data_IF_253008967554
#
_entry.id   IF_253008967554
#
_cell.length_a   1.000
_cell.length_b   1.000
_cell.length_c   1.000
_cell.angle_alpha   90.00
_cell.angle_beta   90.00
_cell.angle_gamma   90.00
#
_symmetry.space_group_name_H-M   'P 1'
#
loop_
_entity.id
_entity.type
_entity.pdbx_description
1 polymer ?
#
# COMPACT_ATOMS: atom_id res chain seq x y z
N UNK A 1 17.41 -11.69 1.57
CA UNK A 1 16.74 -11.27 -0.48
C UNK A 1 15.48 -12.03 -0.46
N UNK A 2 15.03 -13.55 0.58
CA UNK A 2 13.60 -14.03 0.77
C UNK A 2 13.04 -13.30 1.50
N UNK A 3 13.16 -12.39 2.30
CA UNK A 3 12.58 -11.30 3.28
C UNK A 3 12.06 -10.33 2.57
N UNK A 4 13.32 -9.81 1.92
CA UNK A 4 13.18 -8.35 1.17
C UNK A 4 11.98 -8.68 0.30
N UNK A 5 11.52 -9.69 -0.89
CA UNK A 5 10.48 -10.23 -1.29
C UNK A 5 9.27 -10.03 -0.56
N UNK A 6 9.09 -10.16 0.71
CA UNK A 6 7.51 -9.81 0.96
C UNK A 6 7.22 -8.80 0.66
N UNK A 7 8.12 -7.44 0.74
CA UNK A 7 7.87 -6.09 0.71
C UNK A 7 6.69 -5.95 -0.55
N UNK A 8 6.55 -7.43 -1.33
CA UNK A 8 5.76 -7.36 -2.90
C UNK A 8 4.48 -7.56 -2.19
N UNK A 9 4.26 -8.15 -0.92
CA UNK A 9 2.99 -7.85 -0.89
C UNK A 9 2.27 -6.87 -0.24
N UNK A 10 2.41 -5.94 0.13
CA UNK A 10 2.31 -4.44 0.50
C UNK A 10 1.75 -3.53 -1.19
N UNK A 11 2.59 -4.12 -2.17
CA UNK A 11 2.53 -3.19 -3.05
C UNK A 11 1.17 -3.81 -3.97
N UNK A 12 0.59 -3.02 -4.68
CA UNK A 12 -0.68 -3.37 -5.79
C UNK A 12 -0.44 -4.25 -6.88
N UNK A 13 -1.52 -5.40 -6.82
CA UNK A 13 -1.73 -6.79 -7.87
C UNK A 13 -1.49 -6.04 -9.00
N UNK A 14 -2.24 -4.81 -8.77
CA UNK A 14 -2.58 -4.15 -10.75
C UNK A 14 -2.14 -2.84 -10.38
N UNK A 15 -1.56 -2.23 -11.38
CA UNK A 15 -1.73 -0.93 -11.39
C UNK A 15 -2.36 -0.13 -12.77
N UNK A 16 -2.76 0.79 -12.65
CA UNK A 16 -3.72 1.71 -13.69
C UNK A 16 -2.56 1.81 -14.59
N UNK A 17 -1.46 2.10 -14.88
CA UNK A 17 -0.68 2.75 -15.70
C UNK A 17 0.46 1.99 -15.73
N UNK A 18 0.88 1.49 -17.08
CA UNK A 18 2.36 0.43 -17.59
C UNK A 18 3.32 1.04 -16.88
N UNK A 19 3.36 2.35 -16.92
CA UNK A 19 4.54 3.40 -16.38
C UNK A 19 4.78 3.36 -14.69
N UNK A 20 3.76 2.69 -14.15
CA UNK A 20 3.78 2.58 -12.70
C UNK A 20 4.17 1.53 -12.56
N UNK A 21 3.67 0.36 -13.04
CA UNK A 21 4.41 -1.27 -13.04
C UNK A 21 5.82 -1.07 -13.43
N UNK A 22 6.31 -0.76 -14.69
CA UNK A 22 7.74 -0.44 -15.22
C UNK A 22 8.36 0.47 -14.16
N UNK A 23 8.04 1.07 -13.68
CA UNK A 23 9.22 1.90 -12.05
C UNK A 23 8.82 1.17 -11.02
N UNK A 24 7.85 0.05 -10.60
CA UNK A 24 8.31 -0.58 -9.69
C UNK A 24 9.19 -1.74 -10.00
N UNK A 25 9.22 -2.46 -11.16
CA UNK A 25 9.87 -3.29 -11.82
C UNK A 25 11.51 -3.11 -11.75
N UNK A 26 11.58 -2.13 -12.50
CA UNK A 26 12.42 -1.28 -12.52
C UNK A 26 13.57 -1.13 -10.93
N UNK A 27 12.63 -0.92 -10.32
CA UNK A 27 13.13 -0.39 -8.92
C UNK A 27 13.58 -1.99 -8.29
N UNK A 28 12.54 -2.82 -8.24
CA UNK A 28 12.77 -4.26 -8.49
C UNK A 28 14.06 -4.47 -8.62
N UNK A 29 14.26 -4.59 -9.64
CA UNK A 29 15.68 -5.12 -10.54
C UNK A 29 16.95 -4.58 -10.28
N UNK A 30 16.90 -3.03 -9.69
CA UNK A 30 18.33 -2.23 -9.11
C UNK A 30 18.12 -2.85 -7.90
N UNK A 31 17.42 -3.16 -6.92
CA UNK A 31 17.60 -4.00 -5.93
C UNK A 31 18.26 -4.88 -5.76
N UNK A 32 17.67 -6.10 -6.60
CA UNK A 32 18.12 -7.15 -7.02
C UNK A 32 19.91 -7.14 -7.39
N UNK A 33 19.97 -6.56 -8.59
CA UNK A 33 21.26 -6.34 -9.12
C UNK A 33 22.42 -5.46 -8.01
N UNK A 34 22.05 -5.06 -7.66
CA UNK A 34 23.21 -4.01 -6.53
C UNK A 34 23.05 -5.29 -5.16
N UNK A 35 21.92 -6.08 -4.93
CA UNK A 35 22.05 -6.65 -3.41
C UNK A 35 22.99 -7.54 -3.83
N UNK A 36 22.77 -8.49 -5.40
CA UNK A 36 23.43 -9.75 -5.56
C UNK A 36 25.21 -9.22 -6.22
N UNK A 37 25.17 -8.11 -6.42
CA UNK A 37 26.94 -7.86 -6.77
C UNK A 37 27.90 -7.24 -5.21
N UNK A 38 26.79 -7.16 -3.97
CA UNK A 38 27.49 -6.99 -2.92
C UNK A 38 27.30 -5.10 -2.55
N UNK A 39 26.63 -4.32 -3.77
CA UNK A 39 26.37 -3.13 -3.82
C UNK A 39 25.63 -2.45 -2.71
N UNK A 40 25.82 -3.05 -1.58
CA UNK A 40 24.13 -3.05 -0.67
C UNK A 40 23.64 -1.39 -0.47
N UNK A 41 24.55 -0.99 -0.01
CA UNK A 41 24.66 0.78 0.13
C UNK A 41 23.55 1.54 -1.18
N UNK A 42 23.61 0.97 -2.27
CA UNK A 42 22.80 1.12 -3.66
C UNK A 42 21.13 -0.05 -3.72
N UNK A 43 21.33 -1.14 -3.30
CA UNK A 43 20.42 -1.58 -3.11
C UNK A 43 19.02 -1.40 -2.02
N UNK A 44 20.00 -0.70 -1.10
CA UNK A 44 19.41 0.29 -0.03
C UNK A 44 18.76 1.31 -0.54
N UNK A 45 18.86 1.89 -1.49
CA UNK A 45 18.19 2.87 -1.77
C UNK A 45 17.14 2.73 -2.91
N UNK A 46 17.19 1.83 -3.60
CA UNK A 46 16.55 0.87 -4.28
C UNK A 46 15.09 0.33 -3.71
N UNK A 47 15.26 -0.08 -2.28
CA UNK A 47 13.97 -0.39 -1.83
C UNK A 47 14.13 0.36 -1.13
N UNK A 48 14.35 1.32 -0.53
CA UNK A 48 13.48 2.36 0.13
C UNK A 48 12.43 3.19 -0.76
N UNK A 49 12.74 3.56 -2.16
CA UNK A 49 12.06 3.67 -3.10
C UNK A 49 10.86 3.11 -3.33
N UNK A 50 11.20 1.21 -2.71
CA UNK A 50 10.12 1.02 -3.37
C UNK A 50 9.42 0.86 -1.94
N UNK A 51 9.79 1.51 -0.77
CA UNK A 51 8.98 1.34 0.42
C UNK A 51 8.33 2.24 0.21
N UNK A 52 8.81 3.97 -0.23
CA UNK A 52 7.84 4.89 -0.33
C UNK A 52 6.72 4.47 -1.05
N UNK A 53 6.88 3.84 -1.85
CA UNK A 53 5.84 3.54 -3.26
C UNK A 53 4.83 2.70 -2.42
N UNK A 54 5.33 2.04 -1.61
CA UNK A 54 3.87 1.29 -0.51
C UNK A 54 3.54 2.76 0.18
N UNK A 55 3.96 3.18 1.02
CA UNK A 55 3.65 4.65 1.75
C UNK A 55 2.57 5.40 0.78
N UNK A 56 2.58 5.37 -0.73
CA UNK A 56 2.06 6.48 -1.65
C UNK A 56 0.86 5.36 -1.81
N UNK A 57 0.86 4.66 -2.47
CA UNK A 57 -0.26 4.15 -1.98
C UNK A 57 -1.37 3.70 -1.28
N UNK A 58 -0.54 3.24 0.31
CA UNK A 58 -1.74 3.65 1.45
C UNK A 58 -2.30 5.04 1.48
N UNK A 59 -1.49 6.33 1.39
CA UNK A 59 -2.12 7.65 1.65
C UNK A 59 -2.68 7.81 0.10
N UNK A 60 -3.05 7.13 -1.06
CA UNK A 60 -3.79 7.58 -2.25
C UNK A 60 -5.08 6.31 -1.68
N UNK A 61 -5.15 5.01 -0.75
CA UNK A 61 -6.19 4.90 -0.54
C UNK A 61 -7.25 5.31 0.60
N UNK A 62 -6.07 6.11 1.78
CA UNK A 62 -7.34 7.07 2.51
C UNK A 62 -7.87 8.14 1.48
N UNK A 63 -7.23 8.90 0.65
CA UNK A 63 -7.22 9.81 -0.40
C UNK A 63 -8.79 9.50 -1.07
N UNK A 64 -9.02 8.12 -1.41
CA UNK A 64 -9.92 7.39 -2.08
C UNK A 64 -11.50 7.43 -1.26
N UNK A 65 -11.02 6.37 0.05
CA UNK A 65 -11.87 6.19 0.98
C UNK A 65 -12.27 7.14 1.81
N UNK A 66 -11.36 8.45 2.35
CA UNK A 66 -11.79 9.40 3.38
C UNK A 66 -11.73 10.67 2.04
N UNK A 67 -12.11 11.21 1.49
CA UNK A 67 -11.67 12.42 0.60
C UNK A 67 -12.11 13.37 1.52
N UNK A 68 -12.56 13.52 2.18
CA UNK A 68 -13.09 14.58 3.28
C UNK A 68 -11.96 14.83 4.49
N UNK A 69 -11.51 13.81 5.12
CA UNK A 69 -10.60 13.73 6.05
C UNK A 69 -9.34 13.57 5.40
N UNK A 70 -9.19 13.59 4.10
CA UNK A 70 -7.55 13.82 3.42
C UNK A 70 -7.19 15.19 3.19
N UNK A 71 -8.47 15.72 2.46
CA UNK A 71 -8.18 17.30 2.42
C UNK A 71 -7.99 18.07 3.79
N UNK A 72 -9.14 17.14 5.19
CA UNK A 72 -8.55 18.40 6.22
C UNK A 72 -7.16 17.98 6.37
N UNK A 73 -6.75 17.38 6.40
CA UNK A 73 -5.49 16.37 6.45
C UNK A 73 -4.27 17.22 5.90
N UNK A 74 -4.63 17.85 4.60
CA UNK A 74 -3.89 18.85 4.05
C UNK A 74 -3.64 20.29 4.32
N UNK A 75 -4.62 20.37 5.33
CA UNK A 75 -4.46 21.82 6.46
C UNK A 75 -3.40 22.29 6.67
N UNK A 76 -2.21 23.18 5.99
CA UNK A 76 -1.12 23.71 6.65
C UNK A 76 0.04 23.42 5.37
N UNK A 77 -0.39 22.26 4.34
CA UNK A 77 0.45 22.21 3.32
C UNK A 77 0.75 23.80 2.36
N UNK A 78 0.96 23.95 1.21
CA UNK A 78 1.03 24.89 0.54
C UNK A 78 0.31 25.11 -0.18
N UNK A 79 -0.69 26.16 -0.32
CA UNK A 79 -1.60 26.26 -1.44
C UNK A 79 -1.65 25.10 -2.66
N UNK A 80 -0.31 25.77 -3.27
CA UNK A 80 -0.58 24.70 -4.55
C UNK A 80 0.12 23.31 -4.69
N UNK A 81 0.31 22.96 -3.36
CA UNK A 81 0.58 22.06 -2.56
C UNK A 81 -0.74 20.96 -2.79
N UNK A 82 -1.24 21.74 -2.03
CA UNK A 82 -2.66 21.14 -1.65
C UNK A 82 -4.04 20.85 -2.75
N UNK A 83 -3.47 21.53 -3.95
CA UNK A 83 -4.25 21.67 -5.03
C UNK A 83 -3.76 20.53 -5.99
N UNK A 84 -2.54 20.54 -6.01
CA UNK A 84 -1.89 19.15 -6.83
C UNK A 84 -2.20 17.80 -6.02
N UNK A 85 -2.49 18.20 -4.48
CA UNK A 85 -2.50 16.30 -4.17
C UNK A 85 -4.26 16.34 -3.87
N UNK A 86 -4.54 17.00 -4.10
CA UNK A 86 -6.47 16.88 -4.48
C UNK A 86 -6.48 16.04 -5.84
N UNK A 87 -6.30 17.15 -6.65
CA UNK A 87 -6.28 16.58 -8.51
C UNK A 87 -5.36 15.52 -9.07
N UNK A 88 -4.57 14.95 -8.06
CA UNK A 88 -3.60 13.57 -7.97
C UNK A 88 -4.51 12.66 -8.69
N UNK A 89 -3.83 12.07 -9.66
CA UNK A 89 -4.42 11.14 -10.62
C UNK A 89 -3.59 9.86 -10.34
N UNK A 90 -2.40 9.88 -9.81
CA UNK A 90 -1.45 8.50 -9.52
C UNK A 90 -0.85 9.10 -8.27
N UNK A 91 -0.66 7.82 -7.09
CA UNK A 91 -0.15 8.10 -5.95
C UNK A 91 1.33 8.72 -5.99
N UNK A 92 2.03 8.66 -7.30
CA UNK A 92 3.32 9.26 -7.58
C UNK A 92 3.71 10.74 -7.66
N UNK A 93 2.66 11.40 -7.65
CA UNK A 93 2.24 12.66 -7.64
C UNK A 93 2.35 13.02 -5.74
N UNK A 94 2.20 12.47 -4.48
CA UNK A 94 2.92 12.51 -3.45
C UNK A 94 4.32 12.75 -3.19
N UNK A 95 5.25 12.08 -4.68
CA UNK A 95 6.98 12.56 -4.32
C UNK A 95 6.91 14.28 -4.63
N UNK A 96 6.02 14.93 -4.86
CA UNK A 96 6.49 16.46 -5.10
C UNK A 96 6.39 17.06 -3.46
N UNK A 97 6.00 16.17 -2.75
CA UNK A 97 6.29 16.85 -1.15
C UNK A 97 7.36 15.84 -0.72
N UNK A 98 7.80 16.74 0.21
CA UNK A 98 8.80 16.17 0.81
C UNK A 98 8.84 15.33 1.78
N UNK A 99 9.77 13.68 1.86
CA UNK A 99 8.94 12.23 2.42
C UNK A 99 8.69 12.17 4.00
N UNK A 100 9.43 13.28 4.64
CA UNK A 100 9.03 13.71 6.12
C UNK A 100 7.81 14.39 6.04
N UNK A 101 7.12 15.32 5.09
CA UNK A 101 5.92 16.23 5.29
C UNK A 101 4.94 15.13 5.01
N UNK A 102 5.00 14.26 3.62
CA UNK A 102 3.93 13.41 3.15
C UNK A 102 3.77 11.96 4.32
N UNK A 103 4.64 12.01 5.27
CA UNK A 103 4.12 10.56 6.22
C UNK A 103 3.38 11.27 7.30
N UNK A 104 2.98 12.72 7.81
CA UNK A 104 1.85 13.55 8.14
C UNK A 104 0.52 12.69 7.96
N UNK A 105 0.31 12.39 6.72
CA UNK A 105 -1.06 12.04 6.25
C UNK A 105 -1.30 10.51 7.12
N UNK A 106 -0.78 10.14 7.32
CA UNK A 106 -0.66 8.86 8.06
C UNK A 106 -0.88 9.06 9.55
N UNK A 107 -1.46 10.53 10.23
CA UNK A 107 -2.42 10.27 11.22
C UNK A 107 -3.51 10.18 10.77
N UNK A 108 -4.10 9.67 9.85
CA UNK A 108 -5.78 9.84 8.83
C UNK A 108 -6.08 8.30 9.15
N UNK A 109 -4.90 7.55 9.81
CA UNK A 109 -4.98 6.27 9.98
C UNK A 109 -4.30 5.80 11.29
N UNK A 110 -4.37 7.27 12.15
CA UNK A 110 -4.12 6.97 13.71
C UNK A 110 -2.53 6.67 13.89
N UNK A 111 -1.49 6.93 13.16
CA UNK A 111 -0.40 7.00 13.60
C UNK A 111 0.01 8.21 14.18
N UNK A 112 0.29 7.75 15.08
CA UNK A 112 1.01 9.09 16.04
C UNK A 112 2.19 9.85 15.61
N UNK A 113 2.41 10.84 15.76
CA UNK A 113 3.70 11.12 15.78
C UNK A 113 5.10 10.65 16.36
N UNK A 114 4.77 9.76 17.07
CA UNK A 114 5.97 8.38 17.64
C UNK A 114 5.90 7.69 16.49
N UNK A 115 5.46 7.30 15.88
CA UNK A 115 5.50 6.25 15.08
C UNK A 115 5.88 7.25 13.57
N UNK A 116 5.45 8.49 13.59
CA UNK A 116 5.66 9.24 12.37
C UNK A 116 6.94 9.54 12.73
N UNK A 117 7.68 9.84 13.63
CA UNK A 117 9.27 10.00 14.01
C UNK A 117 9.73 9.14 13.50
N UNK A 118 9.30 7.61 13.94
CA UNK A 118 10.19 5.93 13.89
C UNK A 118 10.48 6.30 12.03
N UNK A 119 9.06 6.38 11.12
CA UNK A 119 9.07 6.16 9.57
C UNK A 119 9.81 7.50 9.27
N UNK A 120 9.40 8.40 9.92
CA UNK A 120 10.69 9.98 9.11
C UNK A 120 12.68 9.43 9.18
N UNK A 121 13.12 8.54 10.06
CA UNK A 121 14.36 8.00 10.24
C UNK A 121 14.73 7.31 9.03
N UNK A 122 13.61 6.06 8.56
CA UNK A 122 13.62 5.67 7.21
C UNK A 122 14.68 6.21 6.26
N UNK A 123 13.37 7.59 6.14
CA UNK A 123 13.78 9.12 4.87
C UNK A 123 15.34 9.90 5.08
N UNK A 124 15.42 9.77 6.50
CA UNK A 124 16.86 10.12 7.26
C UNK A 124 18.27 9.31 6.80
N UNK A 125 18.09 7.92 6.96
CA UNK A 125 18.71 7.03 6.52
C UNK A 125 18.92 7.21 5.12
N UNK A 126 18.23 6.92 4.74
CA UNK A 126 18.06 7.06 3.06
C UNK A 126 18.92 8.36 2.42
N UNK A 127 18.54 9.36 3.00
CA UNK A 127 19.21 10.97 3.04
C UNK A 127 20.79 10.82 3.43
N UNK A 128 21.16 10.49 4.46
CA UNK A 128 22.51 9.98 4.57
C UNK A 128 23.08 9.14 3.84
N UNK A 129 22.23 8.10 3.74
CA UNK A 129 23.24 7.09 2.43
C UNK A 129 23.14 7.60 1.32
N UNK A 130 22.15 8.40 0.79
CA UNK A 130 22.60 8.95 -0.65
C UNK A 130 23.36 10.12 -1.07
N UNK A 131 23.68 10.68 0.35
CA UNK A 131 24.69 11.98 0.16
C UNK A 131 26.29 11.67 -0.28
N UNK A 132 27.27 12.34 -0.81
CA UNK A 132 28.49 12.01 -0.86
C UNK A 132 29.09 12.44 0.48
N UNK A 133 29.33 11.75 1.79
CA UNK A 133 29.56 12.49 2.95
C UNK A 133 30.71 11.09 3.10
N UNK A 134 31.78 10.53 2.41
CA UNK A 134 32.48 9.53 2.60
C UNK A 134 32.22 8.14 3.29
N UNK A 135 31.18 7.98 3.89
CA UNK A 135 30.52 7.11 4.47
C UNK A 135 29.78 5.98 3.67
N UNK A 136 30.12 4.88 4.28
CA UNK A 136 29.12 3.42 3.71
C UNK A 136 28.70 2.93 4.72
N UNK A 137 27.53 3.03 4.91
CA UNK A 137 27.19 2.68 6.21
C UNK A 137 26.28 1.56 6.08
N UNK A 138 26.07 0.54 4.41
CA UNK A 138 25.91 -0.57 4.34
C UNK A 138 27.03 -1.02 3.73
N UNK A 139 27.81 -1.75 4.23
CA UNK A 139 29.18 -2.37 3.72
C UNK A 139 29.20 -3.40 3.65
N UNK A 140 28.55 -4.66 4.87
CA UNK A 140 27.79 -6.24 4.62
C UNK A 140 26.25 -6.22 4.65
N UNK A 141 26.18 -7.08 4.15
CA UNK A 141 24.60 -8.09 3.64
C UNK A 141 23.72 -8.05 4.78
N UNK A 142 24.39 -8.48 6.26
CA UNK A 142 23.93 -8.08 7.24
C UNK A 142 23.23 -6.99 7.76
N UNK A 143 23.97 -5.75 7.38
CA UNK A 143 23.46 -4.69 7.60
C UNK A 143 22.53 -3.89 6.89
N UNK A 144 22.36 -4.84 5.64
CA UNK A 144 21.39 -4.45 4.67
C UNK A 144 19.73 -5.04 5.27
N UNK A 145 20.39 -6.26 5.38
CA UNK A 145 19.22 -7.52 5.76
C UNK A 145 18.41 -6.72 7.65
N UNK A 146 19.39 -6.09 7.80
CA UNK A 146 19.09 -5.72 9.21
C UNK A 146 18.09 -4.48 9.27
N UNK A 147 18.59 -3.80 8.48
CA UNK A 147 17.18 -2.17 7.63
C UNK A 147 16.28 -2.61 7.10
N UNK A 148 16.44 -3.87 5.69
CA UNK A 148 15.04 -4.57 5.34
C UNK A 148 14.41 -5.27 6.60
N UNK A 149 14.27 -5.73 6.98
CA UNK A 149 13.73 -6.06 8.67
C UNK A 149 13.05 -5.08 9.32
N UNK A 150 13.83 -4.06 9.42
CA UNK A 150 13.10 -2.97 10.02
C UNK A 150 11.80 -2.25 9.24
N UNK A 151 12.32 -2.20 7.93
CA UNK A 151 11.41 -1.44 7.08
C UNK A 151 10.29 -2.49 6.99
N UNK A 152 10.07 -3.74 6.86
CA UNK A 152 9.02 -4.36 7.06
C UNK A 152 8.06 -4.12 8.00
N UNK A 153 9.03 -3.99 9.20
CA UNK A 153 8.06 -3.99 10.56
C UNK A 153 7.32 -2.69 10.46
N UNK A 154 7.92 -1.62 10.11
CA UNK A 154 7.10 -0.37 9.82
C UNK A 154 6.19 -0.76 8.61
N UNK A 155 6.54 -0.85 7.26
CA UNK A 155 5.25 -1.09 6.41
C UNK A 155 4.57 -2.20 7.07
N UNK A 156 4.70 -2.99 7.52
CA UNK A 156 3.65 -3.54 8.32
C UNK A 156 2.27 -3.01 9.16
N UNK A 157 3.43 -2.24 10.30
CA UNK A 157 2.81 -1.35 11.01
C UNK A 157 2.02 -0.43 10.51
N UNK A 158 2.15 -0.14 9.65
CA UNK A 158 1.09 1.00 8.62
C UNK A 158 0.07 0.21 7.78
N UNK A 159 -0.01 -1.11 7.50
CA UNK A 159 -0.55 -1.97 7.22
C UNK A 159 -1.75 -2.15 8.20
N UNK A 160 -1.45 -2.57 9.46
CA UNK A 160 -2.36 -2.68 10.29
C UNK A 160 -2.98 -1.32 10.81
N UNK A 161 -2.55 -0.50 10.69
CA UNK A 161 -3.10 1.10 11.08
C UNK A 161 -4.19 1.58 9.74
N UNK A 162 -3.89 1.13 8.48
CA UNK A 162 -4.86 1.19 7.25
C UNK A 162 -5.87 0.37 7.22
N UNK A 163 -6.06 -0.45 8.22
CA UNK A 163 -6.90 -1.87 8.12
C UNK A 163 -8.72 -1.11 8.30
N UNK A 164 -8.90 0.04 9.02
CA UNK A 164 -10.11 0.27 9.03
C UNK A 164 -10.43 1.50 7.85
N UNK A 165 -9.87 1.93 7.02
CA UNK A 165 -9.56 2.41 5.40
C UNK A 165 -10.15 1.58 4.41
N UNK A 166 -9.24 -0.20 4.68
CA UNK A 166 -9.53 -1.00 3.65
C UNK A 166 -11.16 -1.70 3.99
N UNK A 167 -11.49 -1.85 5.11
CA UNK A 167 -12.61 -2.22 5.11
C UNK A 167 -13.64 -1.43 4.71
N UNK A 168 -13.58 -0.30 5.25
CA UNK A 168 -14.20 0.86 4.66
C UNK A 168 -14.21 0.91 3.13
N UNK A 169 -13.46 0.51 2.53
CA UNK A 169 -13.66 0.63 1.01
C UNK A 169 -14.14 -0.63 0.11
N UNK A 170 -13.98 -1.62 1.10
CA UNK A 170 -14.81 -2.83 1.19
C UNK A 170 -15.73 -2.77 1.45
N UNK A 171 -16.82 -2.42 2.23
CA UNK A 171 -17.88 -2.21 2.61
C UNK A 171 -18.44 -1.26 1.79
N UNK A 172 -18.18 -0.40 1.15
CA UNK A 172 -18.74 -0.14 0.32
C UNK A 172 -18.70 -0.19 -1.04
N UNK A 173 -17.76 -1.60 -1.75
CA UNK A 173 -17.96 -2.02 -3.10
C UNK A 173 -18.54 -3.20 -2.70
N UNK A 174 -19.00 -4.09 -1.74
CA UNK A 174 -20.01 -4.60 -1.08
C UNK A 174 -21.40 -3.43 -1.22
N UNK A 175 -21.78 -2.93 -0.94
CA UNK A 175 -22.93 -1.81 -0.92
C UNK A 175 -23.23 -1.56 -2.27
N UNK A 176 -22.22 -1.39 -3.18
CA UNK A 176 -22.55 -0.58 -4.59
C UNK A 176 -22.17 -1.67 -5.69
N UNK A 177 -21.86 -2.84 -5.64
CA UNK A 177 -21.64 -3.57 -6.39
C UNK A 177 -22.12 -4.96 -6.24
N UNK A 178 -23.36 -5.27 -5.70
CA UNK A 178 -23.93 -6.47 -5.51
C UNK A 178 -24.84 -7.16 -6.78
N UNK A 179 -25.05 -5.90 -7.31
CA UNK A 179 -26.22 -6.43 -8.15
C UNK A 179 -25.92 -6.71 -9.87
N UNK A 180 -25.74 -7.80 -10.08
CA UNK A 180 -25.30 -8.14 -11.67
C UNK A 180 -25.65 -6.44 -12.77
N UNK A 181 -26.78 -6.74 -12.42
CA UNK A 181 -27.81 -5.73 -13.81
C UNK A 181 -26.83 -4.20 -13.54
N UNK A 182 -26.50 -3.87 -12.26
CA UNK A 182 -26.33 -2.38 -12.15
C UNK A 182 -24.15 -1.93 -11.92
N UNK A 183 -23.84 -3.21 -12.34
CA UNK A 183 -22.06 -3.62 -12.31
C UNK A 183 -21.74 -2.90 -13.53
N UNK A 184 -20.17 -2.32 -13.37
CA UNK A 184 -20.10 -2.31 -14.52
C UNK A 184 -19.13 -3.79 -15.33
N UNK A 185 -19.43 -4.06 -14.89
CA UNK A 185 -18.64 -5.95 -15.30
C UNK A 185 -20.37 -7.13 -15.02
N UNK A 186 -20.61 -7.51 -15.18
CA UNK A 186 -21.73 -8.46 -15.09
C UNK A 186 -21.32 -9.42 -13.77
N UNK A 187 -19.86 -10.17 -14.36
CA UNK A 187 -18.74 -11.33 -14.00
C UNK A 187 -18.75 -10.63 -12.33
N UNK A 188 -18.80 -11.03 -11.31
CA UNK A 188 -18.55 -10.59 -10.04
C UNK A 188 -16.74 -10.82 -10.29
N UNK A 189 -16.43 -11.47 -10.20
CA UNK A 189 -14.70 -11.96 -10.76
C UNK A 189 -14.06 -11.08 -11.58
N UNK A 190 -15.01 -10.56 -12.47
CA UNK A 190 -14.44 -9.22 -13.04
C UNK A 190 -14.23 -8.32 -13.00
N UNK A 191 -15.60 -8.05 -12.09
CA UNK A 191 -15.94 -6.64 -11.24
C UNK A 191 -14.97 -6.43 -10.13
N UNK A 192 -14.57 -7.75 -8.93
CA UNK A 192 -13.67 -7.54 -8.32
C UNK A 192 -12.52 -6.86 -8.99
N UNK A 193 -11.77 -7.64 -9.76
CA UNK A 193 -10.12 -7.70 -10.58
C UNK A 193 -10.25 -6.47 -10.87
N UNK A 194 -11.23 -5.50 -11.25
CA UNK A 194 -11.37 -4.11 -12.12
C UNK A 194 -11.34 -3.40 -11.32
N UNK A 195 -12.67 -3.62 -10.70
CA UNK A 195 -13.20 -2.07 -9.56
C UNK A 195 -12.44 -2.24 -8.49
N UNK A 196 -12.95 -2.87 -7.64
CA UNK A 196 -11.92 -3.38 -6.25
C UNK A 196 -10.40 -3.48 -6.24
N UNK A 197 -9.93 -4.30 -7.14
CA UNK A 197 -8.45 -4.34 -6.72
C UNK A 197 -7.45 -3.41 -7.75
N UNK A 198 -8.08 -3.58 -9.29
CA UNK A 198 -7.62 -2.68 -9.99
C UNK A 198 -7.23 -1.28 -9.56
N UNK A 199 -8.60 -0.97 -9.64
CA UNK A 199 -9.30 0.49 -9.40
C UNK A 199 -8.43 1.08 -8.14
N UNK A 200 -8.89 0.21 -6.38
CA UNK A 200 -7.80 1.13 -5.31
C UNK A 200 -6.47 0.13 -4.94
N UNK A 201 -5.63 0.10 -5.84
CA UNK A 201 -4.36 -0.31 -5.82
C UNK A 201 -4.40 -1.39 -4.64
N UNK A 202 -5.29 -2.51 -4.75
CA UNK A 202 -5.32 -3.73 -3.32
C UNK A 202 -3.87 -4.46 -3.67
N UNK A 203 -3.24 -4.30 -2.40
CA UNK A 203 -1.99 -4.75 -2.45
C UNK A 203 -2.40 -6.58 -1.97
N UNK A 204 -1.92 -8.10 -1.31
CA UNK A 204 -2.03 -9.01 -1.22
C UNK A 204 -2.58 -9.03 0.15
N UNK A 205 -1.81 -8.17 0.62
CA UNK A 205 -2.12 -7.84 2.30
C UNK A 205 -3.62 -7.05 2.57
N UNK A 206 -3.86 -5.39 1.85
CA UNK A 206 -5.19 -5.32 1.26
C UNK A 206 -6.18 -6.37 1.40
N UNK A 207 -6.02 -7.32 0.69
CA UNK A 207 -6.72 -8.19 0.51
C UNK A 207 -7.31 -9.46 1.40
N UNK A 208 -6.11 -9.03 1.91
CA UNK A 208 -6.28 -10.55 3.67
C UNK A 208 -7.40 -9.61 4.25
N UNK A 209 -6.91 -8.31 4.52
CA UNK A 209 -8.28 -7.41 5.74
C UNK A 209 -9.57 -7.95 4.72
N UNK A 210 -9.78 -7.77 3.30
CA UNK A 210 -11.05 -7.56 3.01
C UNK A 210 -11.73 -9.40 2.91
N UNK A 211 -11.07 -10.30 3.06
CA UNK A 211 -11.39 -11.47 3.01
C UNK A 211 -11.13 -11.91 4.34
N UNK A 212 -10.92 -11.15 5.58
CA UNK A 212 -10.90 -11.08 7.19
C UNK A 212 -12.18 -10.31 7.36
N UNK A 213 -13.13 -9.85 6.62
CA UNK A 213 -14.08 -8.96 6.85
C UNK A 213 -15.20 -9.74 7.47
N UNK A 214 -15.68 -9.21 8.23
CA UNK A 214 -17.33 -9.53 9.09
C UNK A 214 -18.21 -9.46 8.34
N UNK A 215 -19.06 -10.12 7.04
CA UNK A 215 -20.02 -9.79 6.31
C UNK A 215 -21.34 -9.68 7.02
N UNK A 216 -21.23 -10.53 8.45
CA UNK A 216 -22.31 -10.36 9.04
C UNK A 216 -23.11 -9.29 9.91
N UNK A 217 -21.99 -8.03 9.82
CA UNK A 217 -22.57 -6.86 9.92
C UNK A 217 -22.81 -6.21 9.09
N UNK A 218 -23.51 -7.01 7.72
CA UNK A 218 -23.93 -6.64 6.46
C UNK A 218 -25.38 -6.88 6.78
N UNK A 219 -25.89 -7.93 7.39
CA UNK A 219 -26.98 -8.21 7.44
C UNK A 219 -28.66 -7.85 7.48
N UNK A 220 -28.59 -6.85 8.05
CA UNK A 220 -29.76 -5.81 7.95
C UNK A 220 -29.96 -4.92 6.93
N UNK A 221 -29.08 -5.75 6.00
CA UNK A 221 -29.33 -4.65 4.49
C UNK A 221 -29.77 -5.60 3.62
N UNK A 222 -30.97 -4.95 2.98
CA UNK A 222 -32.21 -5.88 2.40
C UNK A 222 -31.04 -6.81 0.75
N UNK A 223 -29.92 -6.45 0.59
CA UNK A 223 -29.54 -7.51 -0.66
C UNK A 223 -28.34 -8.07 -0.07
N UNK A 224 -28.44 -8.43 1.19
CA UNK A 224 -27.45 -9.39 1.84
C UNK A 224 -27.24 -10.19 1.19
N UNK A 225 -27.98 -10.95 0.91
CA UNK A 225 -27.39 -12.31 0.32
C UNK A 225 -26.64 -11.89 -0.82
N UNK A 226 -27.18 -11.48 -2.16
CA UNK A 226 -26.57 -11.02 -3.09
C UNK A 226 -24.71 -10.03 -2.98
N UNK A 227 -24.69 -9.47 -1.84
CA UNK A 227 -23.44 -8.93 -0.93
C UNK A 227 -22.44 -10.27 -0.75
N UNK A 228 -22.89 -11.29 0.03
CA UNK A 228 -22.60 -12.55 0.24
C UNK A 228 -22.30 -13.00 -0.51
N UNK A 229 -22.59 -13.22 -2.08
CA UNK A 229 -22.23 -13.84 -3.17
C UNK A 229 -20.72 -13.55 -4.09
N UNK A 230 -21.09 -12.11 -3.91
CA UNK A 230 -19.41 -11.00 -4.37
C UNK A 230 -19.09 -11.37 -3.04
N UNK A 231 -18.93 -11.50 -1.81
CA UNK A 231 -17.81 -12.05 -1.15
C UNK A 231 -17.19 -13.24 -0.94
N UNK A 232 -18.66 -14.18 -1.33
CA UNK A 232 -17.77 -15.92 -1.19
C UNK A 232 -16.58 -15.62 -2.53
N UNK A 233 -16.76 -15.05 -3.99
CA UNK A 233 -16.11 -15.09 -5.13
C UNK A 233 -15.00 -14.15 -5.06
N UNK A 234 -14.63 -13.45 -4.43
CA UNK A 234 -13.52 -12.97 -3.40
C UNK A 234 -12.81 -13.90 -2.90
N UNK A 235 -13.14 -14.57 -1.95
CA UNK A 235 -13.17 -15.46 -1.29
C UNK A 235 -12.54 -17.18 -1.82
N UNK A 236 -12.75 -17.46 -2.84
CA UNK A 236 -12.88 -18.71 -3.63
C UNK A 236 -11.61 -17.84 -4.82
N UNK A 237 -11.66 -16.81 -5.41
CA UNK A 237 -10.47 -16.11 -6.32
C UNK A 237 -9.07 -16.06 -5.49
N UNK A 238 -9.12 -15.41 -4.29
CA UNK A 238 -8.21 -14.47 -3.75
C UNK A 238 -7.81 -15.41 -2.25
N UNK A 239 -8.63 -15.87 -1.72
CA UNK A 239 -8.71 -16.92 -0.49
C UNK A 239 -7.21 -17.79 -0.84
N UNK A 240 -6.32 -18.27 0.25
CA UNK A 240 -5.25 -18.79 0.03
C UNK A 240 -5.72 -20.24 0.50
N UNK A 241 -4.92 -21.35 -0.54
CA UNK A 241 -5.43 -22.85 0.14
C UNK A 241 -4.64 -23.02 1.61
N UNK A 242 -4.14 -22.13 2.27
CA UNK A 242 -3.56 -22.16 3.95
C UNK A 242 -4.67 -22.80 4.41
N UNK A 243 -5.45 -23.83 4.20
CA UNK A 243 -6.37 -24.71 5.08
C UNK A 243 -5.92 -26.31 4.85
N UNK A 244 -5.20 -26.61 4.33
CA UNK A 244 -4.32 -27.68 4.07
C UNK A 244 -2.89 -27.60 4.49
N UNK A 245 -2.72 -27.09 5.07
CA UNK A 245 -1.15 -27.28 5.95
C UNK A 245 -1.34 -28.30 7.53
N UNK A 246 -2.10 -28.84 7.22
CA UNK A 246 -2.13 -29.37 8.95
C UNK A 246 -2.61 -30.64 8.74
N UNK A 247 -1.80 -31.69 8.39
CA UNK A 247 -2.18 -33.39 8.43
C UNK A 247 -0.56 -34.12 8.71
#
# INVERSE_FOLDING_TARGET
MEDAAKLGNYLPLSFKSPKEQEYIEFRWVAFETNYTHAKYQFAFLAYHMLTMSCVYFNIWQIKQTRPEDFEKGLIGFGKDIEKNLLEATSPFVFSTVNERSILRLLKLIACDNGKIGTYAKLVDDRNETAHPNGNIFFSTQAALDAKITEILRVVDEIQTHSMPVIEHAYREFLLQNHDPEEREYPDAADQIREILIHGNYLSQKDIAICLGFDIATLAAQPEYKKMGVVHEVLRTKYGSDDASGAA
#
